data_IF_963160939409
#
_entry.id   IF_963160939409
#
_cell.length_a   1.000
_cell.length_b   1.000
_cell.length_c   1.000
_cell.angle_alpha   90.00
_cell.angle_beta   90.00
_cell.angle_gamma   90.00
#
_symmetry.space_group_name_H-M   'P 1'
#
loop_
_entity.id
_entity.type
_entity.pdbx_description
1 polymer ?
#
# COMPACT_ATOMS: atom_id res chain seq x y z
N UNK A 1 -70.62 14.83 31.34
CA UNK A 1 -69.63 15.00 30.56
C UNK A 1 -68.21 14.91 31.15
N UNK A 2 -67.47 14.62 30.51
CA UNK A 2 -65.68 14.84 30.05
C UNK A 2 -65.10 13.85 31.25
N UNK A 3 -64.41 13.52 31.68
CA UNK A 3 -63.07 13.19 30.30
C UNK A 3 -62.05 11.44 31.08
N UNK A 4 -61.24 10.69 29.54
CA UNK A 4 -60.92 9.83 29.95
C UNK A 4 -59.28 10.10 30.64
N UNK A 5 -58.98 9.10 31.61
CA UNK A 5 -57.45 9.27 31.27
C UNK A 5 -56.75 7.61 31.96
N UNK A 6 -56.63 6.88 30.81
CA UNK A 6 -55.92 5.27 31.18
C UNK A 6 -54.15 5.98 30.83
N UNK A 7 -53.29 5.65 31.88
CA UNK A 7 -51.98 6.12 31.62
C UNK A 7 -51.14 4.98 31.48
N UNK A 8 -51.28 4.25 30.76
CA UNK A 8 -50.49 2.52 30.30
C UNK A 8 -49.02 2.89 30.41
N UNK A 9 -48.40 2.20 31.43
CA UNK A 9 -46.82 2.19 31.47
C UNK A 9 -46.34 1.38 30.30
N UNK A 10 -45.68 2.00 29.47
CA UNK A 10 -45.10 1.42 28.53
C UNK A 10 -43.32 1.07 29.29
N UNK A 11 -42.90 -0.32 30.00
CA UNK A 11 -41.66 -0.68 29.57
C UNK A 11 -40.97 -0.68 28.17
N UNK A 12 -40.40 0.42 28.44
CA UNK A 12 -38.96 0.50 26.99
C UNK A 12 -38.11 -0.39 27.89
N UNK A 13 -37.67 -1.20 27.04
CA UNK A 13 -36.22 -2.07 27.77
C UNK A 13 -35.60 -1.44 26.58
N UNK A 14 -34.47 -0.43 26.99
CA UNK A 14 -33.52 0.15 26.23
C UNK A 14 -32.34 -1.00 26.51
N UNK A 15 -32.28 -1.50 25.23
CA UNK A 15 -30.97 -2.64 25.24
C UNK A 15 -29.56 -1.44 25.03
N UNK A 16 -29.12 -1.44 25.54
CA UNK A 16 -27.63 -0.86 26.41
C UNK A 16 -26.91 -1.80 25.22
N UNK A 17 -26.65 -1.58 24.04
CA UNK A 17 -25.41 -2.65 23.36
C UNK A 17 -24.37 -1.77 23.91
N UNK A 18 -23.42 -2.19 25.06
CA UNK A 18 -22.60 -1.89 25.00
C UNK A 18 -21.58 -2.40 24.74
N UNK A 19 -21.16 -1.73 23.16
CA UNK A 19 -20.44 -1.47 22.24
C UNK A 19 -19.10 -1.67 23.17
N UNK A 20 -18.32 -2.14 23.74
CA UNK A 20 -17.22 -2.06 24.21
C UNK A 20 -16.22 -1.35 23.25
N UNK A 21 -15.60 -0.70 23.70
CA UNK A 21 -14.45 0.24 22.93
C UNK A 21 -13.31 -0.89 22.65
N UNK A 22 -13.20 -1.04 21.33
CA UNK A 22 -12.29 -2.25 20.38
C UNK A 22 -11.36 -0.26 20.56
N UNK A 23 -10.03 -0.39 21.56
CA UNK A 23 -8.67 0.65 21.57
C UNK A 23 -8.18 -0.17 20.83
N UNK A 24 -8.87 0.38 19.64
CA UNK A 24 -7.93 -0.06 18.15
C UNK A 24 -6.11 1.18 18.65
N UNK A 25 -5.02 -0.08 18.15
CA UNK A 25 -3.96 0.80 18.86
C UNK A 25 -4.28 2.13 18.06
N UNK A 26 -3.15 2.91 18.21
CA UNK A 26 -3.06 4.55 17.49
C UNK A 26 -2.13 4.16 16.68
N UNK A 27 -2.68 4.62 15.03
CA UNK A 27 -1.71 4.56 14.43
C UNK A 27 -0.39 5.31 14.28
N UNK A 28 0.30 4.21 13.59
CA UNK A 28 2.07 4.83 13.97
C UNK A 28 3.02 5.52 12.82
N UNK A 29 1.88 4.62 11.44
CA UNK A 29 2.22 5.63 10.10
C UNK A 29 0.96 5.77 9.58
N UNK A 30 0.81 6.96 8.74
CA UNK A 30 -0.57 7.34 7.84
C UNK A 30 -0.26 7.85 6.79
N UNK A 31 -1.03 7.08 5.67
CA UNK A 31 -0.46 8.00 4.03
C UNK A 31 -2.38 8.76 3.64
N UNK A 32 -1.72 9.67 3.22
CA UNK A 32 -2.94 10.55 3.24
C UNK A 32 -2.85 10.18 1.36
N UNK A 33 -3.53 10.00 0.84
CA UNK A 33 -3.68 9.28 -0.80
C UNK A 33 -4.47 10.38 -1.03
N UNK A 34 -5.34 11.08 -0.84
CA UNK A 34 -6.04 12.49 -0.92
C UNK A 34 -6.81 13.19 -0.22
N UNK A 35 -7.53 14.36 -0.19
CA UNK A 35 -8.33 15.54 0.72
C UNK A 35 -9.06 14.43 1.35
N UNK A 36 -9.20 13.51 1.21
CA UNK A 36 -10.59 12.57 1.68
C UNK A 36 -9.93 11.29 2.51
N UNK A 37 -9.22 10.84 1.56
CA UNK A 37 -8.91 9.04 1.78
C UNK A 37 -7.20 9.66 2.32
N UNK A 38 -7.74 8.33 3.57
CA UNK A 38 -6.22 8.67 4.18
C UNK A 38 -5.80 7.15 5.23
N UNK A 39 -5.25 6.29 4.59
CA UNK A 39 -4.70 4.84 5.18
C UNK A 39 -3.68 5.23 6.21
N UNK A 40 -3.77 4.11 7.19
CA UNK A 40 -2.95 3.80 8.38
C UNK A 40 -2.27 2.43 8.49
N UNK A 41 -1.29 2.47 9.35
CA UNK A 41 -0.87 1.36 9.41
C UNK A 41 -0.40 1.43 10.79
N UNK A 42 -0.41 -0.05 11.95
CA UNK A 42 0.31 0.23 13.18
C UNK A 42 1.45 -0.25 12.68
N UNK A 43 1.94 -0.79 11.68
CA UNK A 43 4.05 -0.99 11.54
C UNK A 43 4.67 -0.05 11.26
N UNK A 44 5.57 0.20 11.61
CA UNK A 44 6.63 1.24 11.46
C UNK A 44 7.57 0.64 10.09
N UNK A 45 7.71 0.99 9.35
CA UNK A 45 9.39 1.07 8.21
C UNK A 45 10.23 1.13 9.16
N UNK A 46 11.66 0.00 8.68
CA UNK A 46 12.63 0.66 9.16
C UNK A 46 13.36 1.48 8.93
N UNK A 47 14.02 2.53 9.32
CA UNK A 47 14.50 3.67 8.89
C UNK A 47 13.98 4.81 8.30
N UNK A 48 12.76 4.29 8.42
CA UNK A 48 11.62 5.58 7.94
C UNK A 48 12.09 6.68 8.49
N UNK A 49 12.72 8.16 7.55
CA UNK A 49 12.91 9.24 8.66
C UNK A 49 11.38 9.41 9.46
N UNK A 50 11.92 10.57 10.55
CA UNK A 50 10.94 10.95 11.49
C UNK A 50 9.93 12.21 10.80
N UNK A 51 8.88 11.33 11.52
CA UNK A 51 7.38 12.63 10.61
C UNK A 51 6.64 12.45 11.92
N UNK A 52 7.01 13.88 12.74
CA UNK A 52 6.12 14.18 13.87
C UNK A 52 4.43 14.09 14.22
N UNK A 53 4.00 14.30 12.67
CA UNK A 53 2.57 14.21 12.42
C UNK A 53 2.35 12.28 12.12
N UNK A 54 3.34 11.63 11.98
CA UNK A 54 2.93 10.76 11.01
C UNK A 54 2.37 9.94 10.13
N UNK A 55 1.82 11.80 9.37
CA UNK A 55 1.34 11.87 8.18
C UNK A 55 2.33 11.90 6.99
N UNK A 56 2.50 11.14 5.96
CA UNK A 56 2.79 11.28 4.74
C UNK A 56 1.78 11.45 3.61
N UNK A 57 2.14 12.58 3.00
CA UNK A 57 1.50 12.77 1.71
C UNK A 57 2.26 12.28 0.51
N UNK A 58 1.55 11.94 -0.48
CA UNK A 58 1.53 11.35 -1.94
C UNK A 58 1.48 12.87 -2.78
N UNK A 59 2.77 13.28 -3.33
CA UNK A 59 2.95 14.23 -4.27
C UNK A 59 2.35 13.44 -5.75
N UNK A 60 0.80 13.04 -5.39
CA UNK A 60 0.09 12.74 -6.44
C UNK A 60 -0.58 11.89 -6.46
N UNK A 61 -1.76 11.73 -7.65
CA UNK A 61 -2.61 10.94 -7.13
C UNK A 61 -2.59 9.31 -6.88
N UNK A 62 -1.15 8.92 -7.18
CA UNK A 62 -1.00 7.78 -7.55
C UNK A 62 -0.42 7.04 -6.16
N UNK A 63 -0.08 5.63 -5.79
CA UNK A 63 0.27 5.32 -4.49
C UNK A 63 2.14 4.90 -4.64
N UNK A 64 2.33 4.84 -5.89
CA UNK A 64 3.82 4.82 -6.53
C UNK A 64 4.72 6.23 -6.61
N UNK A 65 4.29 7.42 -6.21
CA UNK A 65 4.81 8.69 -6.08
C UNK A 65 5.48 9.11 -5.13
N UNK A 66 6.30 9.72 -4.78
CA UNK A 66 7.02 10.32 -3.58
C UNK A 66 6.37 10.98 -2.86
N UNK A 67 6.46 10.06 -1.32
CA UNK A 67 6.03 10.61 -0.18
C UNK A 67 6.39 11.55 1.06
N UNK A 68 6.02 12.47 1.09
CA UNK A 68 6.59 14.00 1.77
C UNK A 68 5.64 13.96 3.27
N UNK A 69 6.48 14.18 4.10
CA UNK A 69 5.96 14.21 5.59
C UNK A 69 5.09 15.44 5.76
N UNK A 70 3.88 15.41 6.39
CA UNK A 70 3.02 16.51 5.89
C UNK A 70 3.72 17.76 7.30
N UNK A 71 4.16 17.42 8.03
CA UNK A 71 4.98 18.04 9.41
C UNK A 71 6.43 18.78 9.19
N UNK A 72 6.96 18.47 7.97
CA UNK A 72 7.92 18.91 7.46
C UNK A 72 8.32 18.54 5.82
N UNK A 73 7.88 18.74 4.95
CA UNK A 73 7.77 18.77 3.63
C UNK A 73 9.10 17.95 2.92
N UNK A 74 10.03 18.53 3.75
CA UNK A 74 11.34 18.41 2.83
C UNK A 74 12.12 17.02 3.20
N UNK A 75 11.29 16.11 3.88
CA UNK A 75 11.41 14.60 4.56
C UNK A 75 10.63 14.23 3.39
N UNK A 76 11.15 13.65 2.81
CA UNK A 76 10.94 12.91 1.32
C UNK A 76 11.54 11.31 1.51
N UNK A 77 10.52 10.20 0.92
CA UNK A 77 10.72 8.84 0.72
C UNK A 77 9.95 8.46 -0.63
N UNK A 78 10.49 7.38 -1.01
CA UNK A 78 10.50 6.86 -2.34
C UNK A 78 8.85 5.81 -1.71
N UNK A 79 7.40 6.25 -2.47
CA UNK A 79 6.53 5.27 -2.63
C UNK A 79 5.87 5.57 -1.23
N UNK A 80 4.46 5.18 -1.17
CA UNK A 80 3.81 5.01 0.10
C UNK A 80 4.44 4.07 0.71
N UNK A 81 4.40 4.71 2.27
CA UNK A 81 5.19 4.11 3.37
C UNK A 81 4.65 2.92 4.03
N UNK A 82 3.54 2.15 3.28
CA UNK A 82 2.93 0.73 3.97
C UNK A 82 3.44 -0.17 3.27
N UNK A 83 4.34 0.45 1.91
CA UNK A 83 5.11 -0.91 0.36
C UNK A 83 6.63 -1.42 0.86
N UNK A 84 7.03 -0.16 1.87
CA UNK A 84 8.32 -0.41 2.11
C UNK A 84 8.98 -0.68 3.61
N UNK A 85 9.36 -1.82 3.80
CA UNK A 85 9.82 -2.85 4.60
C UNK A 85 10.69 -1.67 5.50
N UNK A 86 12.00 -1.66 4.63
CA UNK A 86 13.08 -1.14 5.22
C UNK A 86 13.43 0.38 4.19
N UNK A 87 13.76 0.52 4.28
CA UNK A 87 14.27 2.32 4.07
C UNK A 87 15.56 2.24 4.02
N UNK A 88 16.19 2.69 2.96
CA UNK A 88 17.90 3.35 2.83
C UNK A 88 18.43 4.24 3.85
N UNK A 89 19.53 3.82 4.81
CA UNK A 89 19.87 4.78 5.69
C UNK A 89 20.28 6.09 4.92
N UNK A 90 20.89 6.03 3.93
CA UNK A 90 21.47 7.29 2.68
C UNK A 90 20.01 7.62 2.29
N UNK A 91 19.89 9.02 1.20
CA UNK A 91 19.20 9.86 0.67
C UNK A 91 19.75 10.16 -0.83
N UNK A 92 19.27 10.46 -1.78
CA UNK A 92 19.34 10.18 -3.14
C UNK A 92 18.76 11.66 -3.56
N UNK A 93 18.55 12.20 -4.06
CA UNK A 93 18.40 13.72 -4.24
C UNK A 93 17.01 14.21 -3.22
N UNK A 94 17.98 13.90 -1.75
CA UNK A 94 16.51 14.43 -0.49
C UNK A 94 15.93 13.51 -0.39
N UNK A 95 15.23 12.58 -1.16
CA UNK A 95 14.59 10.86 -0.95
C UNK A 95 15.32 10.17 -0.54
N UNK A 96 14.65 9.38 0.47
CA UNK A 96 14.80 7.71 0.87
C UNK A 96 14.55 6.83 0.73
N UNK A 97 15.15 6.39 -0.72
CA UNK A 97 14.79 4.87 -0.99
C UNK A 97 14.34 3.86 -0.39
N UNK A 98 13.49 2.78 -1.26
CA UNK A 98 13.32 1.88 -0.40
C UNK A 98 14.17 0.65 -0.61
N UNK A 99 15.15 0.33 0.87
CA UNK A 99 15.63 -0.70 -0.24
C UNK A 99 15.53 -2.69 -0.11
N UNK A 100 14.18 -2.69 0.76
CA UNK A 100 13.47 -3.78 0.88
C UNK A 100 11.87 -3.50 1.07
N UNK A 101 11.07 -4.10 -0.05
CA UNK A 101 9.67 -4.37 -0.05
C UNK A 101 9.52 -5.14 1.33
N UNK A 102 7.84 -4.99 1.66
CA UNK A 102 7.03 -6.13 1.89
C UNK A 102 6.46 -6.93 1.20
N UNK A 103 6.08 -8.09 1.58
CA UNK A 103 5.56 -9.30 0.81
C UNK A 103 4.13 -8.66 -0.18
N UNK A 104 3.33 -8.63 1.15
CA UNK A 104 2.35 -8.16 0.32
C UNK A 104 1.54 -7.42 1.67
N UNK A 105 0.36 -7.13 1.12
CA UNK A 105 -0.75 -5.97 2.46
C UNK A 105 -2.22 -6.93 2.14
N UNK A 106 -3.17 -6.81 3.04
CA UNK A 106 -4.42 -6.85 2.96
C UNK A 106 -4.94 -5.37 4.04
N UNK A 107 -6.36 -5.08 4.03
CA UNK A 107 -7.06 -4.74 4.87
C UNK A 107 -6.82 -5.39 6.10
N UNK A 108 -7.06 -5.04 7.31
CA UNK A 108 -7.47 -5.11 9.19
C UNK A 108 -9.10 -5.89 8.70
N UNK A 109 -10.03 -7.17 8.90
CA UNK A 109 -10.65 -7.61 9.05
C UNK A 109 -12.16 -6.39 9.45
N UNK A 110 -11.56 -5.89 10.90
CA UNK A 110 -12.15 -4.79 11.54
C UNK A 110 -12.14 -3.27 11.46
N UNK A 111 -11.04 -3.08 9.86
CA UNK A 111 -11.21 -1.61 9.96
C UNK A 111 -10.36 -1.06 8.61
N UNK A 112 -11.48 -1.51 7.16
CA UNK A 112 -10.89 -1.36 5.99
C UNK A 112 -9.96 0.03 5.47
N UNK A 113 -10.05 0.82 6.64
CA UNK A 113 -8.90 2.26 6.61
C UNK A 113 -7.25 1.71 6.89
N UNK A 114 -6.89 0.22 8.00
CA UNK A 114 -5.97 -0.15 8.42
C UNK A 114 -5.17 -0.80 7.21
N UNK A 115 -4.19 -0.77 6.69
CA UNK A 115 -3.45 -1.62 6.23
C UNK A 115 -2.96 -2.51 6.78
N UNK A 116 -2.32 -3.76 6.80
CA UNK A 116 -1.44 -4.42 7.49
C UNK A 116 -0.51 -4.93 6.08
N UNK A 117 0.69 -4.34 6.39
CA UNK A 117 1.61 -5.00 5.70
C UNK A 117 2.17 -5.93 6.01
N UNK A 118 2.69 -7.21 5.35
CA UNK A 118 3.10 -8.72 5.74
C UNK A 118 4.46 -8.32 5.22
N UNK A 119 5.76 -9.26 6.09
CA UNK A 119 6.78 -8.94 5.75
C UNK A 119 7.26 -10.27 4.88
N UNK A 120 6.39 -11.22 5.05
CA UNK A 120 6.82 -12.38 4.21
C UNK A 120 5.42 -13.36 3.90
N UNK A 121 5.46 -14.59 3.33
CA UNK A 121 4.18 -14.94 3.51
C UNK A 121 4.02 -15.87 4.41
N UNK A 122 4.54 -16.31 5.02
CA UNK A 122 4.63 -17.12 6.37
C UNK A 122 3.62 -16.40 7.40
N UNK A 123 4.54 -15.28 7.69
CA UNK A 123 3.35 -14.05 8.51
C UNK A 123 2.09 -13.92 8.57
N UNK A 124 1.82 -13.60 6.59
CA UNK A 124 0.71 -13.31 5.98
C UNK A 124 -0.56 -14.52 6.74
N UNK A 125 0.40 -15.56 6.56
CA UNK A 125 -0.42 -16.55 6.55
C UNK A 125 -0.55 -17.45 7.99
N UNK A 126 -0.18 -17.16 8.93
CA UNK A 126 -0.02 -17.50 10.33
C UNK A 126 -1.15 -16.01 10.80
N UNK A 127 -1.44 -15.21 10.05
CA UNK A 127 -2.57 -14.20 10.49
C UNK A 127 -4.25 -14.44 9.90
N UNK A 128 -3.60 -15.65 8.86
CA UNK A 128 -5.42 -16.58 8.48
C UNK A 128 -6.20 -15.62 7.31
N UNK A 129 -5.06 -14.10 7.15
CA UNK A 129 -6.06 -13.12 6.10
C UNK A 129 -5.68 -13.23 4.87
N UNK A 130 -6.23 -13.49 3.67
CA UNK A 130 -6.09 -13.22 2.40
C UNK A 130 -5.56 -11.83 2.26
N UNK A 131 -4.00 -12.11 1.58
CA UNK A 131 -3.15 -11.10 0.93
C UNK A 131 -3.76 -10.70 -0.30
N UNK A 132 -3.96 -9.13 -0.09
CA UNK A 132 -5.35 -8.37 -1.26
C UNK A 132 -4.07 -8.08 -2.86
N UNK A 133 -2.87 -7.85 -2.40
CA UNK A 133 -1.84 -7.33 -3.61
C UNK A 133 -0.23 -8.09 -2.78
N UNK A 134 0.97 -7.55 -3.94
CA UNK A 134 2.14 -8.22 -3.43
C UNK A 134 2.84 -6.81 -3.97
N UNK A 135 3.77 -6.82 -2.88
CA UNK A 135 4.90 -5.57 -3.20
C UNK A 135 6.26 -5.93 -4.17
N UNK A 136 6.60 -5.83 -5.38
CA UNK A 136 8.08 -5.81 -6.05
C UNK A 136 8.99 -4.62 -5.98
N UNK A 137 10.19 -5.07 -5.55
CA UNK A 137 11.28 -3.98 -6.18
C UNK A 137 11.47 -3.06 -7.14
N UNK A 138 11.12 -2.34 -7.35
CA UNK A 138 11.30 -1.58 -8.49
C UNK A 138 12.54 -0.30 -8.67
N UNK A 139 13.05 0.20 -9.99
CA UNK A 139 14.37 0.97 -9.72
C UNK A 139 12.82 2.10 -10.81
N UNK A 140 13.15 3.42 -10.48
CA UNK A 140 12.67 4.09 -11.21
C UNK A 140 13.44 5.36 -11.84
N UNK A 141 13.93 5.40 -13.06
CA UNK A 141 14.90 6.17 -13.67
C UNK A 141 14.53 7.87 -13.40
N UNK A 142 13.10 7.92 -13.81
CA UNK A 142 12.62 9.49 -13.72
C UNK A 142 11.88 9.93 -12.26
N UNK A 143 11.94 11.00 -11.80
CA UNK A 143 13.40 12.28 -11.78
C UNK A 143 14.80 11.84 -11.81
N UNK A 144 14.99 10.91 -10.81
CA UNK A 144 16.27 10.80 -10.42
C UNK A 144 16.67 9.67 -9.58
N UNK A 145 16.54 8.32 -10.72
CA UNK A 145 17.18 6.80 -10.06
C UNK A 145 16.57 6.67 -8.74
N UNK A 146 15.43 6.03 -8.37
CA UNK A 146 14.76 6.40 -7.04
C UNK A 146 14.44 4.44 -7.17
N UNK A 147 15.18 3.53 -6.16
CA UNK A 147 14.81 2.40 -5.40
C UNK A 147 13.12 2.50 -5.03
N UNK A 148 12.06 1.48 -5.31
CA UNK A 148 11.10 1.99 -4.69
C UNK A 148 10.15 0.51 -4.93
N UNK A 149 9.16 0.05 -4.37
CA UNK A 149 8.26 -1.14 -4.20
C UNK A 149 6.83 -0.53 -5.17
N UNK A 150 6.86 -1.19 -6.19
CA UNK A 150 5.29 -1.25 -7.03
C UNK A 150 3.87 -2.16 -6.43
N UNK A 151 3.14 -1.76 -6.37
CA UNK A 151 2.46 -2.85 -6.13
C UNK A 151 1.38 -3.76 -7.46
N UNK A 152 1.50 -5.05 -6.85
CA UNK A 152 1.20 -5.80 -8.40
C UNK A 152 -0.11 -7.08 -7.27
N UNK A 153 -0.61 -7.70 -8.54
CA UNK A 153 -1.97 -8.61 -7.85
C UNK A 153 -1.83 -9.97 -7.99
N UNK A 154 -0.73 -10.28 -9.49
CA UNK A 154 -0.46 -11.15 -9.69
C UNK A 154 0.58 -12.02 -8.78
N UNK A 155 0.62 -12.62 -7.67
CA UNK A 155 0.95 -13.36 -7.18
C UNK A 155 2.36 -14.10 -7.43
N UNK A 156 2.48 -14.34 -8.94
CA UNK A 156 3.17 -15.21 -9.67
C UNK A 156 4.66 -14.56 -10.31
N UNK A 157 4.44 -12.82 -10.39
CA UNK A 157 5.57 -12.03 -10.61
C UNK A 157 6.35 -11.90 -9.56
N UNK A 158 6.18 -12.54 -7.99
CA UNK A 158 7.40 -12.43 -6.94
C UNK A 158 8.60 -13.37 -7.29
N UNK A 159 8.25 -14.51 -8.17
CA UNK A 159 9.35 -15.56 -8.75
C UNK A 159 9.28 -15.04 -10.17
N UNK A 160 8.79 -14.20 -11.14
CA UNK A 160 8.74 -14.37 -12.48
C UNK A 160 10.31 -12.91 -12.51
N UNK A 161 10.14 -11.96 -11.13
CA UNK A 161 10.63 -10.35 -11.16
C UNK A 161 11.85 -10.77 -10.22
N UNK A 162 12.55 -10.12 -10.42
CA UNK A 162 13.65 -9.76 -8.82
C UNK A 162 13.37 -8.26 -8.58
N UNK A 163 12.83 -7.42 -9.86
CA UNK A 163 12.74 -6.33 -9.69
C UNK A 163 12.19 -5.78 -10.87
N UNK A 164 11.23 -5.00 -10.73
CA UNK A 164 10.60 -4.01 -12.16
C UNK A 164 11.49 -2.88 -12.65
N UNK A 165 12.30 -2.49 -13.48
CA UNK A 165 12.49 -1.92 -14.32
C UNK A 165 11.51 -0.31 -14.87
N UNK A 166 11.30 0.78 -14.59
CA UNK A 166 10.66 1.44 -14.82
C UNK A 166 11.01 3.07 -15.33
N UNK A 167 10.62 3.38 -15.97
CA UNK A 167 10.49 5.01 -17.04
C UNK A 167 10.65 5.92 -15.80
N UNK A 168 9.44 6.08 -15.52
CA UNK A 168 9.01 7.19 -14.37
C UNK A 168 8.24 6.75 -13.41
N UNK A 169 7.63 7.63 -12.39
CA UNK A 169 6.44 7.59 -11.39
C UNK A 169 5.40 7.70 -11.81
N UNK A 170 4.24 7.70 -11.06
CA UNK A 170 2.82 8.29 -11.19
C UNK A 170 2.34 8.24 -12.37
N UNK A 171 2.41 7.76 -13.20
CA UNK A 171 1.61 7.32 -14.48
C UNK A 171 2.17 5.57 -15.23
N UNK A 172 1.20 5.81 -16.63
CA UNK A 172 1.00 4.28 -17.18
C UNK A 172 2.87 4.69 -17.85
N UNK A 173 3.78 4.21 -17.99
CA UNK A 173 5.08 4.09 -18.39
C UNK A 173 5.77 2.52 -18.60
N UNK A 174 6.75 2.77 -19.73
CA UNK A 174 7.06 1.36 -20.00
C UNK A 174 7.89 0.83 -18.47
N UNK A 175 7.72 -0.34 -18.57
CA UNK A 175 8.36 -1.22 -17.22
C UNK A 175 9.14 -2.32 -18.27
N UNK A 176 9.91 -3.17 -17.54
CA UNK A 176 10.56 -4.44 -17.46
C UNK A 176 10.58 -4.76 -16.53
N UNK A 177 10.28 -6.55 -16.96
CA UNK A 177 10.73 -7.50 -15.50
C UNK A 177 12.24 -7.33 -15.36
N UNK A 178 12.83 -7.57 -14.54
CA UNK A 178 14.21 -8.28 -14.70
C UNK A 178 14.19 -8.95 -13.33
N UNK A 179 15.53 -9.85 -14.45
CA UNK A 179 15.59 -11.51 -13.05
C UNK A 179 17.23 -12.05 -13.30
N UNK A 180 17.83 -12.15 -13.02
CA UNK A 180 19.41 -12.63 -12.66
C UNK A 180 19.17 -14.13 -13.51
N UNK A 181 20.15 -13.89 -14.82
CA UNK A 181 20.32 -15.04 -15.19
C UNK A 181 19.41 -15.77 -16.28
N UNK A 182 18.31 -14.35 -16.55
CA UNK A 182 17.19 -13.97 -17.44
C UNK A 182 17.65 -13.25 -18.32
N UNK A 183 16.64 -13.19 -19.94
CA UNK A 183 16.41 -11.99 -20.65
C UNK A 183 15.66 -11.25 -19.90
N UNK A 184 15.84 -9.88 -19.94
CA UNK A 184 14.80 -8.89 -19.39
C UNK A 184 13.54 -9.10 -19.93
N UNK A 185 12.17 -8.98 -19.52
CA UNK A 185 11.10 -9.22 -20.34
C UNK A 185 10.33 -7.95 -20.52
N UNK A 186 9.80 -6.78 -21.62
CA UNK A 186 9.47 -5.65 -21.70
C UNK A 186 7.60 -6.54 -21.25
N UNK A 187 7.11 -5.58 -20.22
CA UNK A 187 5.60 -5.60 -20.13
C UNK A 187 5.17 -5.45 -21.76
N UNK A 188 4.16 -5.52 -21.89
CA UNK A 188 3.26 -5.99 -23.16
C UNK A 188 2.40 -4.28 -23.44
N UNK A 189 2.30 -3.89 -21.93
CA UNK A 189 1.27 -2.41 -22.45
C UNK A 189 2.21 -1.62 -20.84
N UNK A 190 2.10 -0.23 -20.92
CA UNK A 190 2.71 0.75 -20.02
C UNK A 190 1.94 0.13 -18.53
N UNK A 191 3.33 -0.05 -17.79
CA UNK A 191 2.45 -0.10 -16.29
C UNK A 191 2.70 1.22 -15.20
N UNK A 192 1.23 0.97 -14.73
CA UNK A 192 0.77 2.13 -13.75
C UNK A 192 0.61 1.28 -12.35
N UNK A 193 0.67 2.00 -11.83
CA UNK A 193 0.94 1.45 -10.10
C UNK A 193 -1.08 0.83 -10.16
N UNK A 194 -0.89 0.09 -9.44
CA UNK A 194 -2.10 -0.83 -9.14
C UNK A 194 -2.60 -1.84 -10.03
N UNK A 195 -1.40 -1.78 -11.67
CA UNK A 195 -2.30 -2.34 -12.61
C UNK A 195 -3.24 -3.42 -12.00
N UNK A 196 -4.87 -3.46 -12.55
CA UNK A 196 -5.68 -4.15 -12.07
C UNK A 196 -5.60 -5.80 -13.36
N UNK A 197 -3.88 -6.06 -13.44
CA UNK A 197 -3.60 -7.17 -13.83
C UNK A 197 -3.64 -8.41 -12.46
N UNK A 198 -4.32 -9.47 -12.92
CA UNK A 198 -4.65 -10.31 -11.96
C UNK A 198 -3.84 -11.97 -12.22
N UNK A 199 -3.49 -11.71 -13.66
CA UNK A 199 -2.21 -12.86 -14.48
C UNK A 199 -1.75 -12.42 -15.53
N UNK A 200 -0.38 -12.43 -15.23
CA UNK A 200 0.44 -11.96 -16.15
C UNK A 200 1.22 -13.42 -17.07
N UNK A 201 1.34 -13.37 -18.52
CA UNK A 201 1.89 -14.59 -19.19
C UNK A 201 3.12 -13.73 -20.34
N UNK A 202 3.84 -14.89 -20.53
CA UNK A 202 4.80 -14.20 -21.66
C UNK A 202 4.02 -14.72 -23.27
N UNK A 203 3.34 -13.72 -24.15
CA UNK A 203 3.31 -13.44 -24.63
C UNK A 203 4.17 -12.75 -25.76
N UNK A 204 4.38 -13.21 -26.79
CA UNK A 204 5.49 -12.98 -28.41
C UNK A 204 6.83 -12.14 -27.64
N UNK A 205 7.06 -12.94 -26.79
CA UNK A 205 8.57 -12.81 -25.55
C UNK A 205 7.77 -10.83 -24.92
N UNK A 206 6.98 -10.75 -24.79
CA UNK A 206 6.46 -9.65 -23.68
C UNK A 206 5.52 -10.37 -22.60
N UNK A 207 5.87 -9.68 -21.25
CA UNK A 207 4.97 -10.33 -20.13
C UNK A 207 3.73 -8.98 -20.36
N UNK A 208 2.16 -10.15 -20.70
CA UNK A 208 1.31 -8.89 -21.25
C UNK A 208 0.14 -9.48 -20.44
N UNK A 209 -0.78 -8.74 -19.80
CA UNK A 209 -1.58 -8.98 -19.62
C UNK A 209 -2.65 -10.31 -19.76
N UNK A 210 -3.25 -11.32 -18.94
CA UNK A 210 -4.23 -12.08 -19.45
C UNK A 210 -5.69 -12.10 -18.86
N UNK A 211 -5.49 -11.59 -17.28
CA UNK A 211 -6.79 -11.56 -16.75
C UNK A 211 -6.95 -10.00 -16.17
N UNK A 212 -7.44 -9.19 -15.94
CA UNK A 212 -7.84 -8.21 -14.88
C UNK A 212 -8.77 -8.73 -13.74
N UNK A 213 -8.53 -7.88 -12.94
CA UNK A 213 -9.37 -7.89 -11.29
C UNK A 213 -10.96 -7.20 -12.17
#
# INVERSE_FOLDING_TARGET
MSAAMMLSVLLAVADVATSAPTTALPPRVSVQISTTVTEFSTKIPVNIPQCQSKVWTLDGRAFDSIASCSSAVSTKVAVNAFRCKTYREYTFHNVRGCGQCYYGWSYSPSNNRQVLPWIDAAQAAAAGVAVKGYFLPQVVFSPFYMESCIMVYDKTMLSRCDYINRTAVGGLYPASCVKAATPTLAFAADLKDAASCKEYAVVGGKLACKVNI
#
